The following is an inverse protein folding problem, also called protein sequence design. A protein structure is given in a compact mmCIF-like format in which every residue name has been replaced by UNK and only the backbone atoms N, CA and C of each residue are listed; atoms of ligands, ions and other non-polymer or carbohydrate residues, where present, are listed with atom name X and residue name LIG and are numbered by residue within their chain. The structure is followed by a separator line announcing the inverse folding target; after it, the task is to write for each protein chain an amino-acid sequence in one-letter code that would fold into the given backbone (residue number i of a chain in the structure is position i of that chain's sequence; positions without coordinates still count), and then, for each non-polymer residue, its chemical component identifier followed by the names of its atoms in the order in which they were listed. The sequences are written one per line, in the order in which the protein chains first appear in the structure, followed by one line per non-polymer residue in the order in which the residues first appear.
data_IF_679336528431
#
_entry.id   IF_679336528431
#
_cell.length_a   1.000
_cell.length_b   1.000
_cell.length_c   1.000
_cell.angle_alpha   90.00
_cell.angle_beta   90.00
_cell.angle_gamma   90.00
#
_symmetry.space_group_name_H-M   'P 1'
#
loop_
_entity.id
_entity.type
_entity.pdbx_description
1 polymer ?
#
# COMPACT_ATOMS: atom_id res chain seq x y z
N UNK A 1 58.89 -53.85 55.74
CA UNK A 1 57.49 -54.22 56.30
C UNK A 1 57.10 -52.63 55.58
N UNK A 2 56.04 -52.64 55.04
CA UNK A 2 54.86 -51.73 54.61
C UNK A 2 54.23 -50.79 55.55
N UNK A 3 54.71 -49.37 55.22
CA UNK A 3 54.09 -48.74 56.19
C UNK A 3 52.81 -47.86 55.68
N UNK A 4 51.20 -48.38 55.62
CA UNK A 4 49.94 -48.07 54.84
C UNK A 4 49.36 -46.65 55.15
N UNK A 5 49.88 -45.78 54.74
CA UNK A 5 49.57 -44.07 54.63
C UNK A 5 47.88 -44.03 54.10
N UNK A 6 47.12 -44.01 54.73
CA UNK A 6 45.78 -43.71 54.76
C UNK A 6 45.46 -42.09 54.19
N UNK A 7 45.02 -41.87 52.97
CA UNK A 7 44.96 -41.12 52.55
C UNK A 7 43.19 -40.37 52.78
N UNK A 8 42.75 -39.59 53.61
CA UNK A 8 41.65 -38.88 53.85
C UNK A 8 41.35 -38.45 52.13
N UNK A 9 40.06 -38.62 51.87
CA UNK A 9 39.69 -38.07 50.51
C UNK A 9 38.70 -36.95 51.25
N UNK A 10 39.11 -35.68 50.60
CA UNK A 10 38.51 -34.49 50.66
C UNK A 10 37.55 -34.29 49.35
N UNK A 11 36.27 -33.93 50.09
CA UNK A 11 34.97 -34.08 48.90
C UNK A 11 35.61 -32.31 48.72
N UNK A 12 35.53 -32.33 47.28
CA UNK A 12 35.69 -31.09 46.49
C UNK A 12 33.84 -31.01 45.98
N UNK A 13 33.56 -29.46 46.97
CA UNK A 13 32.66 -28.92 46.51
C UNK A 13 32.39 -28.02 45.45
N UNK A 14 31.17 -28.18 44.34
CA UNK A 14 30.99 -27.88 43.40
C UNK A 14 31.25 -26.54 43.36
N UNK A 15 31.56 -25.23 43.01
CA UNK A 15 31.11 -23.77 42.78
C UNK A 15 30.36 -24.06 40.93
N UNK A 16 29.39 -23.74 41.44
CA UNK A 16 28.78 -23.27 40.07
C UNK A 16 28.98 -22.05 40.07
N UNK A 17 29.60 -22.00 38.29
CA UNK A 17 30.38 -20.45 38.44
C UNK A 17 28.74 -19.91 36.90
N UNK A 18 28.10 -19.07 37.48
CA UNK A 18 27.06 -18.16 37.05
C UNK A 18 27.87 -17.68 35.91
N UNK A 19 27.86 -18.34 34.68
CA UNK A 19 28.20 -17.98 33.49
C UNK A 19 27.36 -16.73 33.31
N UNK A 20 27.55 -15.12 33.72
CA UNK A 20 27.26 -13.87 32.77
C UNK A 20 28.04 -13.93 31.65
N UNK A 21 27.44 -14.52 30.44
CA UNK A 21 27.65 -13.68 29.29
C UNK A 21 27.97 -12.63 29.23
N UNK A 22 28.63 -11.72 29.61
CA UNK A 22 28.81 -10.27 29.38
C UNK A 22 29.13 -10.50 28.19
N UNK A 23 28.11 -10.03 27.14
CA UNK A 23 28.36 -9.69 25.56
C UNK A 23 29.79 -8.48 25.63
N UNK A 24 30.56 -9.60 24.69
CA UNK A 24 31.74 -8.81 24.36
C UNK A 24 31.43 -7.61 24.23
N UNK A 25 32.36 -6.11 24.36
CA UNK A 25 32.39 -4.66 23.69
C UNK A 25 31.80 -4.77 22.53
N UNK A 26 32.65 -5.62 21.74
CA UNK A 26 32.41 -5.53 20.45
C UNK A 26 30.55 -5.84 19.48
N UNK A 27 30.52 -6.92 20.72
CA UNK A 27 28.72 -7.50 20.66
C UNK A 27 27.87 -6.30 20.60
N UNK A 28 28.08 -5.52 21.89
CA UNK A 28 27.71 -3.90 22.45
C UNK A 28 27.69 -3.33 21.34
N UNK A 29 28.62 -2.57 20.89
CA UNK A 29 28.99 -2.45 19.93
C UNK A 29 27.79 -2.27 18.12
N UNK A 30 28.00 -3.53 18.05
CA UNK A 30 27.03 -4.01 16.83
C UNK A 30 25.73 -3.40 17.29
N UNK A 31 25.09 -3.93 18.89
CA UNK A 31 23.71 -3.95 18.86
C UNK A 31 23.31 -2.43 18.87
N UNK A 32 24.25 -1.21 19.08
CA UNK A 32 24.25 -0.36 19.11
C UNK A 32 24.08 0.67 17.61
N UNK A 33 25.07 -0.16 17.08
CA UNK A 33 24.74 0.25 15.41
C UNK A 33 23.55 -0.25 15.34
N UNK A 34 23.30 -1.51 15.15
CA UNK A 34 21.86 -2.18 14.76
C UNK A 34 20.80 -1.11 15.15
N UNK A 35 20.51 -0.87 16.20
CA UNK A 35 19.70 0.22 16.86
C UNK A 35 19.70 1.52 16.24
N UNK A 36 20.33 1.82 15.81
CA UNK A 36 20.45 3.28 14.92
C UNK A 36 20.13 3.13 13.70
N UNK A 37 20.52 2.17 13.10
CA UNK A 37 20.02 2.22 11.93
C UNK A 37 18.55 1.68 11.88
N UNK A 38 17.89 0.56 12.41
CA UNK A 38 16.91 0.91 12.95
C UNK A 38 15.72 1.95 13.27
N UNK A 39 16.53 2.91 14.00
CA UNK A 39 15.88 4.11 13.94
C UNK A 39 15.84 5.01 12.94
N UNK A 40 16.93 5.16 12.25
CA UNK A 40 16.96 5.91 11.46
C UNK A 40 15.42 5.30 10.48
N UNK A 41 15.58 3.99 10.00
CA UNK A 41 14.52 3.46 8.95
C UNK A 41 13.27 4.06 10.14
N UNK A 42 12.88 3.45 10.94
CA UNK A 42 11.69 3.96 11.07
C UNK A 42 11.38 5.39 11.06
N UNK A 43 12.57 6.13 11.57
CA UNK A 43 12.26 7.69 11.29
C UNK A 43 11.90 7.83 9.58
N UNK A 44 12.49 7.43 8.59
CA UNK A 44 12.35 7.34 7.25
C UNK A 44 11.02 6.82 6.87
N UNK A 45 10.46 5.61 7.79
CA UNK A 45 9.24 5.35 7.35
C UNK A 45 8.56 6.18 7.72
N UNK A 46 8.37 6.67 9.02
CA UNK A 46 7.37 7.68 9.54
C UNK A 46 7.16 8.95 8.99
N UNK A 47 8.11 9.48 8.39
CA UNK A 47 8.66 10.72 7.10
C UNK A 47 8.13 10.14 5.73
N UNK A 48 8.10 9.07 5.62
CA UNK A 48 7.82 8.93 4.21
C UNK A 48 6.48 8.28 3.68
N UNK A 49 5.64 7.66 4.83
CA UNK A 49 3.93 8.28 5.08
C UNK A 49 4.23 9.30 4.80
N UNK A 50 3.57 10.23 3.87
CA UNK A 50 3.07 11.08 3.81
C UNK A 50 1.46 11.24 4.35
N UNK A 51 1.25 11.87 5.53
CA UNK A 51 -0.26 11.58 6.36
C UNK A 51 -0.94 11.61 5.17
N UNK A 52 -1.77 10.98 4.28
CA UNK A 52 -2.46 10.90 3.46
C UNK A 52 -3.52 11.94 4.21
N UNK A 53 -3.85 12.89 3.80
CA UNK A 53 -4.77 14.26 5.01
C UNK A 53 -5.81 13.52 4.77
N UNK A 54 -6.29 12.99 5.92
CA UNK A 54 -7.86 12.41 6.29
C UNK A 54 -8.45 13.52 5.77
N UNK A 55 -9.11 13.32 4.66
CA UNK A 55 -10.18 13.84 3.78
C UNK A 55 -11.34 15.35 4.93
N UNK A 56 -11.34 14.27 6.02
CA UNK A 56 -12.27 14.61 7.51
C UNK A 56 -11.71 16.19 7.98
N UNK A 57 -10.03 16.61 7.90
CA UNK A 57 -9.86 17.75 7.99
C UNK A 57 -10.32 19.37 7.24
N UNK A 58 -9.96 18.77 6.32
CA UNK A 58 -9.85 20.20 4.50
C UNK A 58 -11.31 20.18 4.42
N UNK A 59 -11.97 19.39 4.90
CA UNK A 59 -13.62 19.72 4.08
C UNK A 59 -14.36 20.80 5.00
N UNK A 60 -13.99 20.90 5.97
CA UNK A 60 -15.07 21.44 7.27
C UNK A 60 -15.22 23.30 7.12
N UNK A 61 -14.43 23.74 6.43
CA UNK A 61 -14.03 24.57 5.97
C UNK A 61 -14.46 25.50 4.92
N UNK A 62 -15.16 25.31 4.18
CA UNK A 62 -15.63 24.95 2.77
C UNK A 62 -16.95 24.57 2.01
N UNK A 63 -17.85 23.97 3.13
CA UNK A 63 -19.03 23.45 2.99
C UNK A 63 -20.26 24.80 2.17
N UNK A 64 -19.82 25.89 2.84
CA UNK A 64 -20.72 26.72 2.09
C UNK A 64 -20.70 27.37 0.78
N UNK A 65 -19.64 27.32 0.64
CA UNK A 65 -18.80 27.85 -1.03
C UNK A 65 -18.99 26.62 -2.53
N UNK A 66 -19.30 25.26 -1.79
CA UNK A 66 -19.51 24.33 -3.51
C UNK A 66 -21.02 24.47 -3.97
N UNK A 67 -21.07 24.92 -5.37
CA UNK A 67 -22.18 24.99 -5.62
C UNK A 67 -23.31 24.11 -5.51
N UNK A 68 -24.55 23.99 -5.62
CA UNK A 68 -25.32 22.83 -5.34
C UNK A 68 -25.07 21.88 -6.66
N UNK A 69 -24.96 22.34 -7.82
CA UNK A 69 -25.06 22.09 -8.62
C UNK A 69 -23.66 20.41 -9.02
N UNK A 70 -22.52 21.06 -8.53
CA UNK A 70 -21.34 20.00 -8.54
C UNK A 70 -21.75 19.26 -7.55
N UNK A 71 -22.20 18.99 -6.50
CA UNK A 71 -22.82 18.13 -5.46
C UNK A 71 -23.69 16.98 -5.91
N UNK A 72 -25.19 17.77 -6.60
CA UNK A 72 -26.05 16.91 -7.08
C UNK A 72 -25.83 16.02 -8.37
N UNK A 73 -24.16 16.79 -9.18
CA UNK A 73 -23.75 15.87 -10.38
C UNK A 73 -22.99 14.67 -9.86
N UNK A 74 -22.35 15.09 -8.98
CA UNK A 74 -21.50 13.92 -8.03
C UNK A 74 -22.46 12.82 -7.28
N UNK A 75 -23.25 13.10 -7.01
CA UNK A 75 -24.14 12.58 -6.06
C UNK A 75 -24.53 11.17 -6.94
N UNK A 76 -25.59 12.20 -8.04
CA UNK A 76 -25.99 11.55 -9.05
C UNK A 76 -25.21 10.42 -10.16
N UNK A 77 -23.92 10.84 -10.32
CA UNK A 77 -23.11 10.25 -11.10
C UNK A 77 -22.47 8.92 -10.08
N UNK A 78 -22.51 9.08 -8.92
CA UNK A 78 -22.14 8.29 -7.74
C UNK A 78 -23.35 6.86 -7.86
N UNK A 79 -24.23 7.30 -8.05
CA UNK A 79 -25.65 7.02 -7.58
C UNK A 79 -25.72 6.12 -9.02
N UNK A 80 -25.44 6.78 -10.15
CA UNK A 80 -25.44 6.10 -11.78
C UNK A 80 -24.69 4.58 -12.11
N UNK A 81 -23.56 5.45 -11.62
CA UNK A 81 -21.80 4.28 -11.43
C UNK A 81 -21.88 3.44 -10.60
N UNK A 82 -21.91 3.49 -9.43
CA UNK A 82 -22.11 2.70 -8.20
C UNK A 82 -21.27 1.84 -8.19
N UNK A 83 -19.82 1.85 -9.01
CA UNK A 83 -18.93 0.52 -8.42
C UNK A 83 -17.84 1.26 -7.93
N UNK A 84 -17.13 0.18 -7.29
CA UNK A 84 -15.93 0.36 -6.16
C UNK A 84 -14.69 -0.25 -7.56
N UNK A 85 -13.70 0.59 -7.35
CA UNK A 85 -13.10 0.88 -8.77
C UNK A 85 -11.42 0.67 -7.77
N UNK A 86 -10.26 0.24 -8.41
CA UNK A 86 -9.09 -0.20 -8.00
C UNK A 86 -8.19 0.35 -9.22
N UNK A 87 -7.48 1.39 -8.75
CA UNK A 87 -6.49 1.68 -10.10
C UNK A 87 -5.17 0.80 -9.42
N UNK A 88 -4.37 0.86 -10.69
CA UNK A 88 -3.18 0.59 -10.61
C UNK A 88 -2.28 0.78 -11.45
N UNK A 89 -1.28 1.81 -11.20
CA UNK A 89 0.13 1.64 -11.99
C UNK A 89 0.21 0.79 -12.90
N UNK A 90 0.93 0.82 -14.40
CA UNK A 90 1.24 0.04 -15.10
C UNK A 90 2.15 -0.02 -15.72
N UNK A 91 2.80 1.94 -15.64
CA UNK A 91 3.81 2.36 -16.44
C UNK A 91 5.09 2.66 -15.61
N UNK A 92 4.73 2.44 -14.04
CA UNK A 92 5.82 2.90 -13.45
C UNK A 92 6.14 5.00 -12.96
N UNK A 93 5.00 5.73 -13.49
CA UNK A 93 5.38 6.76 -13.12
C UNK A 93 4.63 6.71 -11.37
N UNK A 94 5.96 7.60 -10.71
CA UNK A 94 5.50 7.38 -9.21
C UNK A 94 4.41 8.34 -8.88
N UNK A 95 3.57 8.29 -7.97
CA UNK A 95 2.17 8.84 -7.85
C UNK A 95 0.60 8.48 -8.37
N UNK A 96 1.34 8.27 -9.66
CA UNK A 96 0.47 8.28 -11.17
C UNK A 96 -1.16 8.02 -10.50
N UNK A 97 -1.09 6.35 -9.60
CA UNK A 97 -1.76 5.97 -9.26
C UNK A 97 -3.09 6.95 -8.39
N UNK A 98 -2.40 7.32 -7.58
CA UNK A 98 -2.81 8.46 -6.57
C UNK A 98 -3.58 9.58 -6.87
N UNK A 99 -3.07 10.28 -8.03
CA UNK A 99 -3.37 11.25 -8.72
C UNK A 99 -4.95 10.79 -9.46
N UNK A 100 -4.69 9.71 -9.84
CA UNK A 100 -5.65 9.29 -11.13
C UNK A 100 -6.88 9.07 -9.96
N UNK A 101 -7.00 8.67 -8.45
CA UNK A 101 -7.73 8.08 -7.87
C UNK A 101 -8.47 10.22 -7.30
N UNK A 102 -7.61 10.70 -7.43
CA UNK A 102 -8.32 12.49 -6.91
C UNK A 102 -9.17 12.51 -8.26
N UNK A 103 -8.69 12.71 -9.33
CA UNK A 103 -9.16 12.98 -10.79
C UNK A 103 -10.28 12.35 -10.95
N UNK A 104 -10.74 11.09 -10.87
CA UNK A 104 -11.75 9.98 -10.80
C UNK A 104 -12.65 10.00 -9.73
N UNK A 105 -12.27 10.51 -8.62
CA UNK A 105 -13.02 11.09 -7.59
C UNK A 105 -13.77 12.19 -7.63
N UNK A 106 -13.13 13.14 -7.97
CA UNK A 106 -13.82 14.18 -8.56
C UNK A 106 -15.25 14.32 -9.54
N UNK A 107 -14.98 13.34 -10.91
CA UNK A 107 -16.27 12.84 -11.31
C UNK A 107 -16.98 12.05 -10.92
N UNK A 108 -17.08 11.60 -9.70
CA UNK A 108 -18.25 10.95 -8.99
C UNK A 108 -18.21 9.46 -8.92
N UNK A 109 -16.50 9.07 -9.48
CA UNK A 109 -16.18 7.41 -9.35
C UNK A 109 -15.15 7.11 -7.98
N UNK A 110 -16.06 6.15 -7.50
CA UNK A 110 -15.44 5.78 -5.90
C UNK A 110 -14.75 4.72 -6.02
N UNK A 111 -13.22 5.40 -5.84
CA UNK A 111 -12.02 4.48 -5.92
C UNK A 111 -11.36 4.12 -4.82
N UNK A 112 -11.47 3.24 -3.98
CA UNK A 112 -11.64 2.56 -3.06
C UNK A 112 -10.16 2.04 -2.75
N UNK A 113 -9.35 1.66 -3.79
CA UNK A 113 -7.69 1.22 -3.92
C UNK A 113 -7.31 1.50 -5.06
N UNK A 114 -5.63 2.32 -4.64
CA UNK A 114 -4.68 2.05 -5.20
C UNK A 114 -3.30 1.61 -5.18
N UNK A 115 -2.35 0.93 -6.35
CA UNK A 115 -1.62 0.34 -5.89
C UNK A 115 -0.61 0.63 -7.55
N UNK A 116 0.21 -0.55 -7.23
CA UNK A 116 0.88 -0.90 -8.51
C UNK A 116 0.26 -1.98 -8.98
N UNK A 117 0.52 -2.30 -10.58
CA UNK A 117 0.17 -3.40 -11.25
C UNK A 117 1.40 -4.38 -10.87
N UNK A 118 1.32 -5.83 -11.44
CA UNK A 118 2.36 -6.94 -11.82
C UNK A 118 3.43 -6.61 -12.10
N UNK A 119 3.51 -5.92 -13.44
CA UNK A 119 4.47 -4.95 -14.21
C UNK A 119 4.19 -3.43 -14.81
N UNK A 120 5.12 -2.82 -14.71
CA UNK A 120 5.30 -1.72 -15.52
C UNK A 120 5.87 -1.78 -17.15
N UNK A 121 5.30 -2.25 -17.62
CA UNK A 121 5.70 -2.31 -19.06
C UNK A 121 4.39 -2.41 -20.41
N UNK A 122 2.85 -1.71 -19.09
CA UNK A 122 1.45 -1.83 -19.67
C UNK A 122 1.75 -0.42 -21.04
N UNK A 123 1.69 -0.82 -22.45
CA UNK A 123 1.42 0.05 -22.97
C UNK A 123 0.39 1.08 -22.89
N UNK A 124 -0.84 0.35 -22.87
CA UNK A 124 -2.18 0.78 -23.17
C UNK A 124 -2.88 1.17 -21.90
N UNK A 125 -3.26 1.88 -21.09
CA UNK A 125 -4.46 1.75 -20.27
C UNK A 125 -5.49 0.73 -20.69
N UNK A 126 -6.07 -0.47 -19.25
CA UNK A 126 -6.72 -1.40 -19.64
C UNK A 126 -8.33 -1.45 -18.23
N UNK A 127 -9.24 -1.67 -18.54
CA UNK A 127 -9.97 -2.36 -17.65
C UNK A 127 -10.62 -3.07 -17.21
N UNK A 128 -10.45 -4.17 -16.36
CA UNK A 128 -10.58 -5.82 -16.25
C UNK A 128 -12.14 -5.39 -15.09
N UNK A 129 -12.62 -6.15 -15.57
CA UNK A 129 -14.39 -5.96 -14.86
C UNK A 129 -14.30 -7.55 -13.86
N UNK A 130 -14.73 -7.31 -12.70
CA UNK A 130 -14.81 -8.45 -11.53
C UNK A 130 -16.27 -8.57 -11.54
N UNK A 131 -17.15 -9.85 -12.53
CA UNK A 131 -18.48 -10.19 -12.38
C UNK A 131 -19.22 -8.90 -13.81
N UNK A 132 -20.50 -8.97 -13.56
CA UNK A 132 -21.23 -8.82 -14.35
C UNK A 132 -21.25 -6.72 -14.45
N UNK A 133 -20.63 -5.85 -14.67
CA UNK A 133 -20.49 -4.40 -14.52
C UNK A 133 -20.16 -3.65 -16.27
N UNK A 134 -20.69 -4.77 -17.36
CA UNK A 134 -19.87 -4.25 -18.94
C UNK A 134 -20.12 -2.62 -19.36
N UNK A 135 -21.29 -2.47 -18.97
CA UNK A 135 -22.27 -1.58 -19.04
C UNK A 135 -21.53 0.33 -18.64
N UNK A 136 -21.13 0.03 -17.23
CA UNK A 136 -20.81 0.96 -16.14
C UNK A 136 -19.49 1.16 -16.45
N UNK A 137 -18.46 0.00 -16.99
CA UNK A 137 -16.99 0.26 -17.80
C UNK A 137 -16.48 0.88 -18.76
N UNK A 138 -18.08 0.61 -20.08
CA UNK A 138 -18.20 1.32 -20.96
C UNK A 138 -18.90 2.70 -20.54
N UNK A 139 -18.71 3.06 -19.53
CA UNK A 139 -19.26 4.52 -19.17
C UNK A 139 -18.05 5.21 -18.56
N UNK A 140 -17.09 4.80 -17.70
CA UNK A 140 -15.76 4.91 -17.55
C UNK A 140 -15.08 4.83 -18.37
N UNK A 141 -14.89 4.01 -19.81
CA UNK A 141 -13.73 4.17 -20.67
C UNK A 141 -14.00 5.63 -21.23
N UNK A 142 -15.25 5.69 -21.68
CA UNK A 142 -15.98 6.99 -22.22
C UNK A 142 -15.11 8.42 -21.56
N UNK A 143 -15.14 8.59 -20.35
CA UNK A 143 -15.47 9.26 -19.32
C UNK A 143 -13.76 9.83 -19.50
N UNK A 144 -13.06 8.44 -19.33
CA UNK A 144 -11.26 7.98 -19.39
C UNK A 144 -10.85 8.84 -20.35
N UNK A 145 -11.43 8.53 -21.80
CA UNK A 145 -9.94 8.38 -23.32
C UNK A 145 -9.98 7.25 -23.45
N UNK A 146 -10.21 6.20 -22.66
CA UNK A 146 -9.49 5.15 -22.60
C UNK A 146 -10.03 4.22 -23.72
N UNK A 147 -8.88 3.74 -25.04
CA UNK A 147 -9.05 3.55 -26.32
C UNK A 147 -9.51 1.28 -25.92
N UNK A 148 -8.69 1.15 -25.20
CA UNK A 148 -8.83 -0.46 -25.18
C UNK A 148 -10.49 -0.41 -24.61
N UNK A 149 -10.85 -2.13 -25.09
CA UNK A 149 -12.09 -2.39 -24.51
C UNK A 149 -11.98 -3.20 -23.15
N UNK A 150 -12.99 -3.02 -22.41
CA UNK A 150 -12.66 -3.54 -21.13
C UNK A 150 -12.84 -5.07 -21.04
N UNK A 151 -12.63 -5.81 -20.71
CA UNK A 151 -11.86 -6.99 -20.36
C UNK A 151 -12.32 -7.88 -19.00
N UNK A 152 -13.17 -8.87 -19.32
CA UNK A 152 -13.50 -9.91 -18.10
C UNK A 152 -12.46 -10.27 -17.32
N UNK A 153 -12.36 -10.38 -16.39
CA UNK A 153 -11.73 -11.20 -15.43
C UNK A 153 -12.45 -12.75 -15.19
N UNK A 154 -12.16 -13.44 -15.85
CA UNK A 154 -12.89 -14.54 -15.24
C UNK A 154 -12.29 -15.50 -14.19
N UNK A 155 -11.28 -14.94 -13.95
CA UNK A 155 -10.32 -15.79 -12.81
C UNK A 155 -10.58 -15.15 -11.25
N UNK A 156 -11.57 -13.84 -11.29
CA UNK A 156 -10.82 -12.61 -10.17
C UNK A 156 -12.20 -13.01 -9.14
N UNK A 157 -12.46 -13.92 -8.51
CA UNK A 157 -13.43 -14.07 -7.19
C UNK A 157 -13.44 -13.76 -5.97
N UNK A 158 -12.09 -13.24 -5.85
CA UNK A 158 -11.80 -12.44 -4.43
C UNK A 158 -11.26 -11.07 -4.43
N UNK A 159 -11.26 -10.51 -5.93
CA UNK A 159 -10.91 -9.07 -5.90
C UNK A 159 -11.94 -8.30 -4.79
N UNK A 160 -12.08 -7.32 -3.59
CA UNK A 160 -12.33 -6.61 -3.42
C UNK A 160 -13.22 -5.35 -4.39
N UNK A 161 -12.93 -5.12 -5.68
CA UNK A 161 -13.41 -4.50 -5.91
C UNK A 161 -14.55 -5.01 -7.58
N UNK A 162 -15.00 -4.13 -7.74
CA UNK A 162 -15.89 -4.72 -9.21
C UNK A 162 -15.10 -4.65 -9.94
N UNK A 163 -14.01 -3.29 -10.43
CA UNK A 163 -13.44 -2.99 -11.45
C UNK A 163 -12.04 -2.88 -10.79
N UNK A 164 -10.54 -2.94 -12.19
CA UNK A 164 -9.59 -2.64 -12.02
C UNK A 164 -9.14 -1.86 -13.44
N UNK A 165 -8.55 -0.91 -12.98
CA UNK A 165 -8.16 0.06 -13.88
C UNK A 165 -6.47 0.38 -13.94
N UNK A 166 -5.82 -0.33 -15.00
CA UNK A 166 -4.08 -0.40 -15.02
C UNK A 166 -4.01 0.45 -15.81
N UNK A 167 -3.45 1.36 -15.49
CA UNK A 167 -2.79 2.56 -15.92
C UNK A 167 -1.28 2.34 -17.10
N UNK A 168 -1.67 2.50 -18.20
CA UNK A 168 -0.39 2.42 -19.18
C UNK A 168 0.61 3.72 -19.43
N UNK A 169 1.22 3.42 -20.97
CA UNK A 169 1.89 4.49 -21.21
C UNK A 169 1.67 5.54 -21.95
N UNK A 170 0.38 4.92 -22.29
CA UNK A 170 -0.44 5.93 -22.86
C UNK A 170 -1.22 6.93 -21.78
N UNK A 171 -1.25 6.95 -21.13
CA UNK A 171 -2.01 7.39 -19.67
C UNK A 171 -2.04 8.87 -20.16
N UNK A 172 -1.08 9.83 -20.77
CA UNK A 172 -1.41 11.20 -20.87
C UNK A 172 -2.17 11.47 -21.85
N UNK A 173 -2.74 10.44 -22.61
CA UNK A 173 -3.28 10.80 -23.80
C UNK A 173 -4.80 10.57 -23.27
N UNK A 174 -5.10 10.16 -21.92
CA UNK A 174 -6.57 10.07 -21.30
C UNK A 174 -6.80 11.43 -21.36
N UNK A 175 -8.37 11.71 -21.32
CA UNK A 175 -9.32 12.93 -20.80
C UNK A 175 -9.16 13.49 -19.73
N UNK A 176 -8.75 12.76 -18.46
CA UNK A 176 -8.88 13.36 -17.30
C UNK A 176 -7.52 14.21 -16.63
N UNK A 177 -6.37 13.96 -17.45
CA UNK A 177 -5.17 14.57 -16.90
C UNK A 177 -5.00 16.27 -17.76
#
# INVERSE_FOLDING_TARGET
MAVKRTRRKKTKTTKQKKNQETATPLLNAIIVGLTLVILVFLYSVIQNQQPVPRETDLAVTSLDNIPSAVLSYQEKMKEEVNLRVEVLNGCGVSGLAARTKLLLTRKGVDVISTGNAPHHNYQQTQIYIHGDNFEKAEKIKKMMGITTDPLVDEYSSNVPCDMTIILGHDYTELSIF
#
